data_IF_067130345175
#
_entry.id   IF_067130345175
#
_cell.length_a   1.000
_cell.length_b   1.000
_cell.length_c   1.000
_cell.angle_alpha   90.00
_cell.angle_beta   90.00
_cell.angle_gamma   90.00
#
_symmetry.space_group_name_H-M   'P 1'
#
loop_
_entity.id
_entity.type
_entity.pdbx_description
1 polymer ?
#
# COMPACT_ATOMS: atom_id res chain seq x y z
N UNK A 1 -44.86 -15.17 -22.37
CA UNK A 1 -43.67 -14.11 -21.83
C UNK A 1 -44.16 -12.70 -21.95
N UNK A 2 -44.67 -12.03 -21.38
CA UNK A 2 -44.90 -10.48 -21.96
C UNK A 2 -43.60 -9.77 -22.22
N UNK A 3 -43.82 -8.86 -22.92
CA UNK A 3 -42.41 -7.69 -23.44
C UNK A 3 -42.08 -6.63 -22.41
N UNK A 4 -42.59 -7.07 -21.22
CA UNK A 4 -41.94 -6.50 -19.64
C UNK A 4 -41.48 -7.04 -18.82
N UNK A 5 -41.47 -8.54 -19.20
CA UNK A 5 -40.44 -9.59 -18.77
C UNK A 5 -39.30 -9.74 -19.35
N UNK A 6 -39.26 -9.32 -20.92
CA UNK A 6 -38.08 -9.47 -21.20
C UNK A 6 -37.32 -7.84 -20.86
N UNK A 7 -37.96 -7.22 -20.79
CA UNK A 7 -36.77 -6.04 -20.42
C UNK A 7 -36.24 -6.05 -19.02
N UNK A 8 -37.08 -6.56 -18.10
CA UNK A 8 -36.22 -6.72 -17.13
C UNK A 8 -35.62 -8.07 -16.50
N UNK A 9 -35.34 -8.84 -17.63
CA UNK A 9 -34.29 -9.41 -17.77
C UNK A 9 -33.26 -8.90 -18.39
N UNK A 10 -33.13 -8.38 -19.41
CA UNK A 10 -32.14 -7.39 -19.53
C UNK A 10 -31.49 -6.43 -18.88
N UNK A 11 -32.36 -6.22 -17.82
CA UNK A 11 -32.08 -5.08 -17.02
C UNK A 11 -30.81 -5.98 -16.23
N UNK A 12 -31.24 -6.85 -15.32
CA UNK A 12 -30.82 -7.81 -14.89
C UNK A 12 -29.48 -8.42 -14.87
N UNK A 13 -29.47 -8.65 -16.23
CA UNK A 13 -28.23 -8.76 -17.03
C UNK A 13 -27.18 -8.16 -16.84
N UNK A 14 -27.72 -6.76 -17.64
CA UNK A 14 -26.81 -5.64 -17.60
C UNK A 14 -25.93 -5.07 -16.48
N UNK A 15 -26.97 -5.23 -15.06
CA UNK A 15 -26.63 -4.76 -13.32
C UNK A 15 -25.86 -5.78 -13.22
N UNK A 16 -25.74 -7.50 -13.79
CA UNK A 16 -24.57 -8.32 -13.38
C UNK A 16 -23.27 -8.30 -13.98
N UNK A 17 -23.66 -7.39 -15.31
CA UNK A 17 -21.96 -7.21 -15.75
C UNK A 17 -21.26 -6.39 -15.07
N UNK A 18 -21.96 -5.33 -15.26
CA UNK A 18 -21.66 -3.78 -14.04
C UNK A 18 -20.71 -4.33 -12.73
N UNK A 19 -21.55 -5.06 -12.62
CA UNK A 19 -21.34 -4.94 -10.23
C UNK A 19 -20.11 -6.93 -10.87
N UNK A 20 -19.62 -7.76 -11.93
CA UNK A 20 -18.53 -8.52 -12.20
C UNK A 20 -17.64 -7.15 -12.72
N UNK A 21 -17.46 -6.36 -13.36
CA UNK A 21 -17.00 -5.40 -14.35
C UNK A 21 -16.25 -4.70 -12.80
N UNK A 22 -16.68 -3.84 -12.19
CA UNK A 22 -16.15 -3.15 -11.05
C UNK A 22 -15.52 -3.96 -9.65
N UNK A 23 -15.98 -5.26 -9.38
CA UNK A 23 -15.23 -6.49 -9.08
C UNK A 23 -13.79 -6.72 -9.10
N UNK A 24 -13.81 -6.74 -11.22
CA UNK A 24 -12.90 -6.98 -11.81
C UNK A 24 -11.98 -5.92 -11.68
N UNK A 25 -12.11 -4.44 -11.53
CA UNK A 25 -11.63 -3.24 -11.73
C UNK A 25 -10.97 -3.23 -9.67
N UNK A 26 -11.48 -3.78 -9.19
CA UNK A 26 -10.84 -3.53 -7.75
C UNK A 26 -9.86 -4.49 -7.81
N UNK A 27 -9.79 -5.68 -8.50
CA UNK A 27 -8.82 -6.45 -8.52
C UNK A 27 -7.72 -6.66 -8.99
N UNK A 28 -8.23 -5.54 -10.48
CA UNK A 28 -6.67 -5.83 -11.30
C UNK A 28 -5.87 -4.42 -10.66
N UNK A 29 -6.83 -2.94 -9.69
CA UNK A 29 -6.05 -2.37 -8.67
C UNK A 29 -5.43 -2.89 -7.41
N UNK A 30 -5.37 -3.65 -7.17
CA UNK A 30 -4.80 -4.84 -6.01
C UNK A 30 -3.45 -4.92 -6.81
N UNK A 31 -3.56 -5.80 -7.72
CA UNK A 31 -2.24 -6.06 -8.68
C UNK A 31 -1.58 -5.27 -8.94
N UNK A 32 -2.12 -4.10 -9.58
CA UNK A 32 -0.79 -2.89 -9.57
C UNK A 32 -0.48 -2.55 -8.17
N UNK A 33 -1.03 -2.36 -7.41
CA UNK A 33 -0.74 -2.14 -5.98
C UNK A 33 0.66 -2.73 -5.69
N UNK A 34 0.17 -4.24 -5.30
CA UNK A 34 1.25 -5.36 -5.08
C UNK A 34 2.50 -5.31 -6.03
N UNK A 35 2.39 -4.65 -7.11
CA UNK A 35 3.44 -4.80 -8.45
C UNK A 35 4.37 -3.35 -8.05
N UNK A 36 3.65 -2.71 -7.59
CA UNK A 36 4.41 -1.21 -7.33
C UNK A 36 4.76 -1.24 -6.04
N UNK A 37 4.36 -2.30 -5.10
CA UNK A 37 4.85 -2.37 -3.76
C UNK A 37 6.30 -3.28 -3.54
N UNK A 38 5.69 -4.42 -4.80
CA UNK A 38 7.07 -5.78 -5.05
C UNK A 38 8.35 -4.72 -5.59
N UNK A 39 8.12 -3.37 -6.01
CA UNK A 39 9.32 -2.49 -7.25
C UNK A 39 9.70 -1.87 -5.80
N UNK A 40 9.11 -1.23 -5.38
CA UNK A 40 9.34 -0.09 -4.16
C UNK A 40 10.68 -0.48 -3.10
N UNK A 41 9.85 -1.32 -2.67
CA UNK A 41 10.09 -2.46 -0.68
C UNK A 41 12.06 -2.11 -1.48
N UNK A 42 12.20 -3.46 -2.70
CA UNK A 42 13.58 -3.68 -2.75
C UNK A 42 14.52 -2.62 -2.78
N UNK A 43 13.91 -1.29 -3.68
CA UNK A 43 14.78 -0.04 -3.72
C UNK A 43 14.93 0.58 -1.97
N UNK A 44 13.84 0.94 -1.81
CA UNK A 44 13.69 1.64 0.08
C UNK A 44 14.44 0.54 0.47
N UNK A 45 14.59 -0.64 0.68
CA UNK A 45 15.46 -1.46 1.69
C UNK A 45 17.14 -1.38 1.42
N UNK A 46 17.09 -1.43 0.14
CA UNK A 46 18.59 -1.58 -0.43
C UNK A 46 18.95 0.02 -0.04
N UNK A 47 18.53 0.95 -0.98
CA UNK A 47 18.62 2.32 -0.03
C UNK A 47 19.06 3.01 1.71
N UNK A 48 18.67 1.72 2.24
CA UNK A 48 18.27 1.95 3.81
C UNK A 48 19.54 1.22 4.45
N UNK A 49 19.91 0.11 3.52
CA UNK A 49 21.13 -0.75 3.88
C UNK A 49 21.86 -0.05 3.98
N UNK A 50 22.55 0.90 2.51
CA UNK A 50 23.47 1.75 2.50
C UNK A 50 23.40 2.89 2.97
N UNK A 51 22.53 3.20 3.45
CA UNK A 51 22.33 4.70 5.07
C UNK A 51 23.12 3.65 6.03
N UNK A 52 22.96 2.61 6.21
CA UNK A 52 23.66 1.91 7.37
C UNK A 52 24.88 1.71 7.40
N UNK A 53 25.70 1.53 6.16
CA UNK A 53 26.88 0.87 5.52
C UNK A 53 27.67 2.08 5.36
N UNK A 54 27.36 3.14 5.15
CA UNK A 54 28.08 4.74 4.90
C UNK A 54 28.86 4.80 5.97
N UNK A 55 28.69 5.18 7.02
CA UNK A 55 29.61 5.45 8.20
C UNK A 55 29.54 4.43 9.51
N UNK A 56 30.25 3.95 10.23
CA UNK A 56 29.98 3.17 11.44
C UNK A 56 29.31 4.09 12.40
N UNK A 57 27.76 3.89 12.70
CA UNK A 57 27.40 4.65 13.50
C UNK A 57 28.08 5.41 14.57
N UNK A 58 28.95 4.42 14.96
CA UNK A 58 30.34 5.02 16.31
C UNK A 58 31.15 6.13 16.01
N UNK A 59 31.42 6.09 14.49
CA UNK A 59 32.36 7.48 13.95
C UNK A 59 31.78 8.51 13.65
N UNK A 60 30.62 8.27 13.95
CA UNK A 60 29.21 9.94 13.63
C UNK A 60 29.28 10.65 15.22
N UNK A 61 29.10 9.65 16.65
CA UNK A 61 28.95 9.92 17.55
C UNK A 61 30.60 10.27 18.48
N UNK A 62 31.68 10.16 17.83
CA UNK A 62 33.15 9.97 18.18
C UNK A 62 33.75 11.13 17.65
N UNK A 63 33.32 11.75 17.32
CA UNK A 63 34.17 13.61 16.39
C UNK A 63 34.05 14.22 18.00
N UNK A 64 35.64 14.47 18.45
CA UNK A 64 35.66 15.40 19.52
C UNK A 64 35.52 16.30 18.87
N UNK A 65 34.74 16.87 19.60
CA UNK A 65 34.59 18.46 19.75
C UNK A 65 35.34 19.44 20.49
N UNK A 66 36.63 19.46 19.87
CA UNK A 66 37.74 20.17 20.17
C UNK A 66 37.97 21.82 19.54
N UNK A 67 37.00 22.62 19.50
CA UNK A 67 36.46 23.48 18.94
C UNK A 67 36.44 24.41 19.91
N UNK A 68 37.01 26.23 20.02
CA UNK A 68 36.61 26.98 20.59
C UNK A 68 35.59 27.95 20.21
N UNK A 69 35.35 27.31 18.78
CA UNK A 69 34.07 28.11 18.46
C UNK A 69 32.92 27.79 18.51
N UNK A 70 31.77 28.56 18.81
CA UNK A 70 30.77 28.03 19.25
C UNK A 70 29.54 27.50 17.87
N UNK A 71 30.13 28.14 16.72
CA UNK A 71 29.34 27.66 15.45
C UNK A 71 29.95 25.93 14.95
N UNK A 72 30.92 25.78 15.17
CA UNK A 72 31.64 24.20 15.01
C UNK A 72 31.20 23.11 16.34
N UNK A 73 30.74 23.92 17.65
CA UNK A 73 30.19 22.85 18.22
C UNK A 73 28.33 22.49 17.77
N UNK A 74 27.99 24.06 16.96
CA UNK A 74 26.52 23.82 16.79
C UNK A 74 26.46 22.94 15.72
N UNK A 75 27.22 22.72 14.66
CA UNK A 75 27.82 22.14 13.64
C UNK A 75 27.65 20.81 13.42
N UNK A 76 29.15 19.93 14.88
CA UNK A 76 29.10 18.79 15.12
C UNK A 76 27.99 18.08 15.99
N UNK A 77 27.00 19.21 16.45
CA UNK A 77 25.74 18.43 17.06
C UNK A 77 24.58 18.00 16.15
N UNK A 78 24.63 18.85 15.35
CA UNK A 78 23.60 18.56 14.35
C UNK A 78 23.80 17.89 13.17
N UNK A 79 25.17 17.51 12.85
CA UNK A 79 25.20 16.58 11.94
C UNK A 79 25.06 15.29 12.17
N UNK A 80 25.42 14.79 13.37
CA UNK A 80 25.00 13.31 13.65
C UNK A 80 23.29 13.29 13.95
N UNK A 81 22.51 14.29 14.34
CA UNK A 81 21.34 14.22 14.53
C UNK A 81 20.47 14.30 12.93
N UNK A 82 21.00 14.67 11.93
CA UNK A 82 20.65 14.67 10.56
C UNK A 82 20.64 13.05 10.47
N UNK A 83 21.46 12.38 10.87
CA UNK A 83 22.03 10.89 10.13
C UNK A 83 20.85 9.99 11.10
N UNK A 84 20.98 10.31 12.16
CA UNK A 84 20.20 9.19 13.18
C UNK A 84 18.83 9.48 12.76
N UNK A 85 18.33 10.99 12.13
CA UNK A 85 17.08 11.15 12.03
C UNK A 85 16.75 10.39 10.83
N UNK A 86 17.64 10.32 9.66
CA UNK A 86 17.69 9.54 8.26
C UNK A 86 17.41 8.16 8.48
N UNK A 87 17.81 7.63 9.40
CA UNK A 87 18.20 6.18 10.05
C UNK A 87 16.53 5.28 10.36
N UNK A 88 16.02 6.87 11.25
CA UNK A 88 14.92 6.56 12.05
C UNK A 88 13.37 6.38 10.81
N UNK A 89 13.75 7.67 10.34
CA UNK A 89 12.51 7.98 8.89
C UNK A 89 12.61 6.66 7.81
N UNK A 90 13.96 6.25 7.61
CA UNK A 90 13.92 5.25 7.10
C UNK A 90 13.45 3.76 7.65
N UNK A 91 13.92 3.57 8.57
CA UNK A 91 13.28 2.38 9.42
C UNK A 91 11.60 2.64 9.37
N UNK A 92 10.69 3.50 9.67
CA UNK A 92 9.71 3.76 9.09
C UNK A 92 8.88 3.87 7.87
N UNK A 93 9.89 3.88 7.05
CA UNK A 93 9.26 3.71 5.79
C UNK A 93 9.11 2.46 5.41
N UNK A 94 10.40 1.36 5.72
CA UNK A 94 10.18 -0.02 5.84
C UNK A 94 9.05 -0.64 6.42
N UNK A 95 8.79 -0.38 7.73
CA UNK A 95 7.71 -0.79 8.16
C UNK A 95 6.33 -0.54 7.94
N UNK A 96 6.28 0.58 7.04
CA UNK A 96 5.16 0.74 6.68
C UNK A 96 5.02 0.35 5.58
N UNK A 97 5.86 0.19 4.37
CA UNK A 97 5.33 -0.83 3.46
C UNK A 97 5.44 -2.02 3.53
N UNK A 98 6.20 -2.74 4.66
CA UNK A 98 6.00 -4.46 5.13
C UNK A 98 4.82 -4.37 5.50
N UNK A 99 4.28 -3.42 6.17
CA UNK A 99 2.61 -3.40 6.91
C UNK A 99 2.20 -3.56 5.56
N UNK A 100 1.67 -2.87 4.77
CA UNK A 100 1.03 -3.09 3.24
C UNK A 100 1.03 -4.12 2.79
N UNK A 101 2.15 -4.99 2.66
CA UNK A 101 1.85 -6.35 2.40
C UNK A 101 1.18 -7.11 2.87
N UNK A 102 1.41 -7.10 4.41
CA UNK A 102 0.82 -8.42 5.72
C UNK A 102 -0.70 -8.07 5.57
N UNK A 103 -1.39 -6.27 5.63
CA UNK A 103 -2.47 -6.21 5.25
C UNK A 103 -3.48 -6.82 4.30
N UNK A 104 -3.60 -8.22 4.33
CA UNK A 104 -4.61 -8.86 3.32
C UNK A 104 -6.03 -9.34 3.81
N UNK A 105 -7.04 -8.91 3.47
CA UNK A 105 -8.26 -9.57 3.77
C UNK A 105 -9.08 -9.23 2.61
N UNK A 106 -8.65 -10.06 1.49
CA UNK A 106 -9.42 -9.78 0.48
C UNK A 106 -10.93 -10.55 0.22
N UNK A 107 -12.44 -10.04 0.05
CA UNK A 107 -13.31 -11.13 0.03
C UNK A 107 -13.07 -11.68 -1.84
N UNK A 108 -12.85 -13.00 -1.79
CA UNK A 108 -13.29 -13.40 -3.12
C UNK A 108 -14.67 -14.31 -3.44
N UNK A 109 -15.31 -14.30 -4.33
CA UNK A 109 -16.84 -14.98 -4.79
C UNK A 109 -16.04 -16.57 -4.78
N UNK A 110 -16.61 -17.09 -3.43
CA UNK A 110 -16.09 -18.74 -3.82
C UNK A 110 -17.46 -19.43 -4.71
N UNK A 111 -17.28 -19.80 -5.60
CA UNK A 111 -18.29 -20.15 -6.22
C UNK A 111 -18.98 -21.57 -5.86
N UNK A 112 -18.41 -21.81 -4.94
CA UNK A 112 -18.38 -23.34 -3.88
C UNK A 112 -19.87 -22.34 -3.32
N UNK A 113 -19.86 -22.09 -2.58
CA UNK A 113 -21.37 -20.65 -2.40
C UNK A 113 -22.56 -20.89 -2.95
N UNK A 114 -22.29 -21.44 -4.13
CA UNK A 114 -23.36 -21.39 -5.14
C UNK A 114 -23.80 -23.23 -6.01
N UNK A 115 -23.03 -24.07 -5.66
CA UNK A 115 -23.28 -25.36 -5.70
C UNK A 115 -24.06 -26.17 -4.87
N UNK A 116 -25.19 -25.40 -3.89
CA UNK A 116 -26.15 -25.97 -3.65
C UNK A 116 -27.06 -26.39 -4.13
N UNK A 117 -27.81 -27.84 -4.84
CA UNK A 117 -28.65 -27.71 -5.09
C UNK A 117 -30.10 -27.00 -5.05
N UNK A 118 -29.99 -26.32 -3.46
CA UNK A 118 -31.22 -25.50 -3.63
C UNK A 118 -31.30 -23.64 -4.73
N UNK A 119 -29.87 -23.60 -4.46
CA UNK A 119 -29.67 -22.28 -5.50
C UNK A 119 -29.65 -22.28 -6.62
N UNK A 120 -29.48 -23.61 -6.87
CA UNK A 120 -29.55 -24.28 -8.91
C UNK A 120 -30.87 -24.29 -9.58
N UNK A 121 -31.34 -24.49 -8.56
CA UNK A 121 -33.31 -24.53 -8.98
C UNK A 121 -33.61 -23.00 -8.59
N UNK A 122 -33.15 -21.97 -8.54
CA UNK A 122 -33.70 -21.04 -8.57
C UNK A 122 -34.33 -19.99 -9.79
N UNK A 123 -35.04 -19.40 -9.45
CA UNK A 123 -35.71 -18.75 -10.72
C UNK A 123 -33.98 -17.89 -11.20
N UNK A 124 -33.37 -17.52 -12.87
CA UNK A 124 -32.90 -16.84 -13.51
C UNK A 124 -32.28 -15.11 -12.74
N UNK A 125 -33.66 -14.51 -12.74
CA UNK A 125 -33.59 -13.14 -12.04
C UNK A 125 -33.42 -13.13 -10.77
N UNK A 126 -33.98 -14.30 -9.65
CA UNK A 126 -33.66 -14.50 -8.38
C UNK A 126 -31.80 -14.30 -7.87
N UNK A 127 -31.56 -15.40 -9.05
CA UNK A 127 -30.16 -15.87 -9.21
C UNK A 127 -29.30 -14.43 -9.37
N UNK A 128 -29.37 -13.94 -10.52
CA UNK A 128 -28.73 -12.42 -11.06
C UNK A 128 -28.64 -11.61 -9.75
N UNK A 129 -29.91 -10.98 -9.22
CA UNK A 129 -30.31 -10.28 -8.54
C UNK A 129 -29.34 -10.60 -7.01
N UNK A 130 -29.21 -11.94 -6.65
CA UNK A 130 -28.61 -12.61 -5.27
C UNK A 130 -26.65 -12.03 -5.94
N UNK A 131 -26.74 -12.86 -7.03
CA UNK A 131 -25.09 -12.78 -7.77
C UNK A 131 -24.44 -10.77 -7.37
N UNK A 132 -25.14 -10.35 -8.09
CA UNK A 132 -25.35 -8.59 -7.74
C UNK A 132 -25.24 -8.21 -6.66
N UNK A 133 -25.84 -8.58 -5.71
CA UNK A 133 -25.69 -8.28 -4.10
C UNK A 133 -24.29 -8.87 -3.74
N UNK A 134 -24.11 -9.96 -3.76
CA UNK A 134 -22.62 -10.42 -3.72
C UNK A 134 -21.25 -9.75 -4.11
N UNK A 135 -21.87 -8.91 -5.37
CA UNK A 135 -20.27 -8.38 -6.32
C UNK A 135 -19.92 -7.24 -5.34
N UNK A 136 -21.51 -6.19 -5.08
CA UNK A 136 -21.59 -5.49 -4.92
C UNK A 136 -20.78 -5.20 -2.95
N UNK A 137 -21.28 -6.13 -2.52
CA UNK A 137 -20.71 -6.78 -1.34
C UNK A 137 -19.42 -6.67 -0.90
N UNK A 138 -18.56 -7.41 -2.09
CA UNK A 138 -17.04 -7.90 -1.81
C UNK A 138 -16.34 -6.74 -2.78
N UNK A 139 -16.82 -5.91 -3.50
CA UNK A 139 -16.18 -4.78 -4.39
C UNK A 139 -16.09 -3.64 -3.43
N UNK A 140 -16.98 -3.74 -2.39
CA UNK A 140 -17.29 -2.67 -1.27
C UNK A 140 -15.82 -2.70 -0.06
N UNK A 141 -16.46 -3.98 0.13
CA UNK A 141 -15.05 -4.23 1.23
C UNK A 141 -13.29 -4.84 0.62
N UNK A 142 -13.60 -4.93 -0.94
CA UNK A 142 -12.27 -4.94 -1.29
C UNK A 142 -11.80 -3.55 -1.55
N UNK A 143 -12.66 -2.54 -2.27
CA UNK A 143 -12.33 -0.76 -2.00
C UNK A 143 -11.88 -0.30 -1.14
N UNK A 144 -12.23 -0.62 -0.02
CA UNK A 144 -12.40 0.06 1.69
C UNK A 144 -10.63 -0.79 2.04
N UNK A 145 -10.11 -1.79 1.89
CA UNK A 145 -8.92 -2.66 1.78
C UNK A 145 -7.56 -1.84 0.94
N UNK A 146 -8.35 -1.44 -0.54
CA UNK A 146 -7.21 -0.90 -1.17
C UNK A 146 -6.97 0.20 -1.02
N UNK A 147 -8.10 1.38 -0.46
CA UNK A 147 -8.27 2.28 -0.66
C UNK A 147 -7.01 2.72 0.70
N UNK A 148 -7.16 2.03 1.97
CA UNK A 148 -6.30 2.02 3.16
C UNK A 148 -5.17 1.57 2.60
N UNK A 149 -4.49 0.61 1.99
CA UNK A 149 -3.75 0.20 1.13
C UNK A 149 -2.47 1.24 0.35
N UNK A 150 -3.38 2.33 -0.52
CA UNK A 150 -3.00 2.84 -1.37
C UNK A 150 -2.51 4.13 -0.38
N UNK A 151 -3.58 3.93 0.98
CA UNK A 151 -2.93 5.68 2.12
C UNK A 151 -1.75 4.96 2.53
N UNK A 152 -1.45 4.16 2.92
CA UNK A 152 0.02 3.52 3.60
C UNK A 152 0.90 3.22 2.93
N UNK A 153 1.26 3.10 1.65
CA UNK A 153 1.79 2.98 0.92
C UNK A 153 2.37 4.41 -0.08
N UNK A 154 1.74 5.31 -0.47
CA UNK A 154 1.99 6.62 -0.27
C UNK A 154 2.40 7.21 1.11
N UNK A 155 2.11 7.04 2.27
CA UNK A 155 2.86 7.59 3.59
C UNK A 155 4.57 6.89 3.93
N UNK A 156 4.10 5.37 3.04
CA UNK A 156 5.71 4.67 3.35
C UNK A 156 6.42 5.82 2.17
N UNK A 157 6.16 5.78 0.92
CA UNK A 157 6.79 6.81 -0.23
C UNK A 157 7.37 7.58 0.44
N UNK A 158 6.54 8.47 0.52
CA UNK A 158 6.83 9.94 1.42
C UNK A 158 7.69 9.96 2.55
N UNK A 159 7.82 8.95 3.40
CA UNK A 159 9.28 9.11 4.45
C UNK A 159 10.17 8.84 4.23
N UNK A 160 10.40 7.37 3.21
CA UNK A 160 11.57 7.18 2.51
C UNK A 160 12.51 8.25 1.87
N UNK A 161 11.12 9.57 0.39
CA UNK A 161 12.01 10.90 0.22
C UNK A 161 12.20 11.30 1.29
N UNK A 162 11.83 11.53 2.01
CA UNK A 162 12.05 12.91 3.53
C UNK A 162 13.27 11.88 3.95
N UNK A 163 13.75 10.64 4.46
CA UNK A 163 14.57 9.76 4.63
C UNK A 163 15.83 10.32 3.53
N UNK A 164 15.78 10.33 2.46
CA UNK A 164 16.86 10.42 1.66
C UNK A 164 17.22 11.94 1.45
N UNK A 165 16.42 12.75 2.01
CA UNK A 165 16.32 14.23 2.03
C UNK A 165 17.17 14.32 2.75
N UNK A 166 16.96 14.03 4.49
CA UNK A 166 17.54 13.83 5.57
C UNK A 166 19.56 13.34 5.15
N UNK A 167 19.61 12.41 4.45
CA UNK A 167 20.49 11.53 4.38
C UNK A 167 21.18 12.51 3.55
N UNK A 168 20.76 13.33 2.52
CA UNK A 168 21.78 14.35 1.75
C UNK A 168 22.11 15.00 2.15
N UNK A 169 21.23 15.65 3.25
CA UNK A 169 21.28 17.34 4.21
C UNK A 169 22.63 16.80 4.63
N UNK A 170 22.56 15.53 5.53
CA UNK A 170 23.85 15.05 6.33
C UNK A 170 25.27 15.10 5.30
N UNK A 171 24.94 14.43 4.32
CA UNK A 171 26.39 14.36 3.31
C UNK A 171 26.92 15.83 2.93
N UNK A 172 25.97 16.51 2.79
CA UNK A 172 26.86 18.01 2.89
C UNK A 172 27.36 18.71 4.01
N UNK A 173 26.96 18.48 4.77
CA UNK A 173 27.03 18.72 6.17
C UNK A 173 28.56 18.14 7.24
N UNK A 174 28.65 16.77 6.52
CA UNK A 174 29.88 16.18 6.56
C UNK A 174 31.04 15.87 6.22
N UNK A 175 30.84 17.21 4.91
CA UNK A 175 32.02 17.91 3.88
C UNK A 175 32.51 18.92 4.19
#
# INVERSE_FOLDING_TARGET
MSETDSDFLQSGEVLLDIARSEYQNEFNRTSVLDTKIGITLPIVATYFFLIIQFESIREVFLCEVNSKNILTVIWSVCTPLFFLSAIIVGAISLLLLLYVITTHSYQTIDPSCFNCNDKMSLPPKIFSGMMVTYYIRATTHNRETNDKRVTLYQRGWITAIISLALFVIYIFLST
#
